data_IF_954223570599
#
_entry.id   IF_954223570599
#
_cell.length_a   1.000
_cell.length_b   1.000
_cell.length_c   1.000
_cell.angle_alpha   90.00
_cell.angle_beta   90.00
_cell.angle_gamma   90.00
#
_symmetry.space_group_name_H-M   'P 1'
#
loop_
_entity.id
_entity.type
_entity.pdbx_description
1 polymer ?
#
# COMPACT_ATOMS: atom_id res chain seq x y z
N UNK A 1 -8.40 19.38 25.76
CA UNK A 1 -6.87 19.90 25.96
C UNK A 1 -5.83 19.11 25.21
N UNK A 2 -5.76 19.01 23.91
CA UNK A 2 -4.58 18.37 23.44
C UNK A 2 -3.04 19.06 23.69
N UNK A 3 -1.64 18.07 24.35
CA UNK A 3 -0.85 18.68 24.45
C UNK A 3 -0.46 19.16 22.76
N UNK A 4 -0.21 20.24 22.34
CA UNK A 4 0.94 20.47 21.18
C UNK A 4 2.70 19.94 21.82
N UNK A 5 2.82 18.88 21.35
CA UNK A 5 4.19 18.41 21.09
C UNK A 5 4.80 17.82 19.90
N UNK A 6 5.76 18.27 19.31
CA UNK A 6 6.18 18.06 17.99
C UNK A 6 6.61 18.50 16.94
N UNK A 7 7.08 19.55 16.64
CA UNK A 7 7.38 20.20 15.86
C UNK A 7 8.72 20.80 15.66
N UNK A 8 9.77 19.49 15.69
CA UNK A 8 11.45 19.64 15.75
C UNK A 8 11.76 18.67 14.94
N UNK A 9 11.65 18.20 14.08
CA UNK A 9 12.54 16.92 13.20
C UNK A 9 12.55 16.97 11.69
N UNK A 10 12.31 17.99 10.74
CA UNK A 10 11.95 18.18 9.39
C UNK A 10 13.55 18.68 8.80
N UNK A 11 14.70 18.95 9.71
CA UNK A 11 15.83 19.29 9.11
C UNK A 11 16.67 18.13 8.52
N UNK A 12 16.72 16.87 9.15
CA UNK A 12 17.30 15.48 8.87
C UNK A 12 17.53 15.25 7.82
N UNK A 13 16.76 15.16 6.81
CA UNK A 13 16.47 14.32 5.57
C UNK A 13 18.08 14.57 4.35
N UNK A 14 18.74 15.70 4.32
CA UNK A 14 19.78 15.87 3.70
C UNK A 14 20.96 15.28 4.62
N UNK A 15 20.99 14.82 5.80
CA UNK A 15 21.70 14.34 6.59
C UNK A 15 22.46 13.08 6.94
N UNK A 16 21.38 12.08 6.11
CA UNK A 16 21.48 10.79 6.47
C UNK A 16 22.27 10.03 5.43
N UNK A 17 22.29 10.34 4.53
CA UNK A 17 23.01 9.78 3.09
C UNK A 17 24.21 10.45 3.16
N UNK A 18 25.32 11.26 4.06
CA UNK A 18 26.70 11.43 4.25
C UNK A 18 27.54 9.98 4.17
N UNK A 19 26.82 9.44 4.74
CA UNK A 19 28.13 8.33 5.90
C UNK A 19 27.83 6.75 5.10
N UNK A 20 26.82 6.23 4.14
CA UNK A 20 26.97 5.65 3.58
C UNK A 20 27.73 4.90 2.54
N UNK A 21 28.57 3.57 2.83
CA UNK A 21 28.94 2.81 1.59
C UNK A 21 28.36 2.74 0.34
N UNK A 22 28.95 3.48 -0.61
CA UNK A 22 28.72 2.88 -1.90
C UNK A 22 27.71 1.40 -1.96
N UNK A 23 27.58 0.30 -1.83
CA UNK A 23 27.14 -0.27 -1.14
C UNK A 23 25.77 -0.58 -0.52
N UNK A 24 25.54 0.13 0.54
CA UNK A 24 24.38 0.67 1.32
C UNK A 24 23.62 1.22 0.99
N UNK A 25 24.26 2.63 -0.11
CA UNK A 25 23.39 3.13 -0.90
C UNK A 25 22.35 2.46 -2.15
N UNK A 26 22.94 1.49 -2.68
CA UNK A 26 22.53 0.42 -3.80
C UNK A 26 21.31 -0.42 -2.99
N UNK A 27 21.79 -1.04 -1.94
CA UNK A 27 20.86 -1.58 -1.31
C UNK A 27 19.24 -0.52 -1.17
N UNK A 28 19.43 0.23 -0.65
CA UNK A 28 18.63 1.42 0.29
C UNK A 28 18.05 1.39 -1.01
N UNK A 29 18.38 1.61 -2.60
CA UNK A 29 17.82 2.52 -3.96
C UNK A 29 16.66 0.66 -4.19
N UNK A 30 17.21 -0.03 -4.09
CA UNK A 30 16.57 -1.63 -4.33
C UNK A 30 15.36 -1.69 -3.32
N UNK A 31 15.35 -1.91 -2.08
CA UNK A 31 14.53 -1.58 -1.13
C UNK A 31 13.54 -0.89 -1.54
N UNK A 32 13.65 0.45 -1.79
CA UNK A 32 12.63 1.21 -2.29
C UNK A 32 12.29 1.00 -3.21
N UNK A 33 12.74 0.76 -4.08
CA UNK A 33 11.98 0.13 -5.77
C UNK A 33 11.06 -1.30 -5.35
N UNK A 34 11.57 -1.64 -4.65
CA UNK A 34 11.01 -3.14 -3.75
C UNK A 34 9.12 -2.75 -3.70
N UNK A 35 9.44 -1.81 -1.90
CA UNK A 35 8.35 -0.96 -1.75
C UNK A 35 7.13 -0.64 -2.65
N UNK A 36 7.76 0.32 -3.61
CA UNK A 36 7.18 0.81 -4.63
C UNK A 36 6.30 -0.56 -5.71
N UNK A 37 7.07 -1.50 -5.82
CA UNK A 37 6.34 -2.47 -6.62
C UNK A 37 5.38 -3.41 -5.92
N UNK A 38 5.58 -3.31 -4.30
CA UNK A 38 4.46 -3.99 -3.32
C UNK A 38 3.41 -2.82 -3.68
N UNK A 39 3.74 -1.98 -3.03
CA UNK A 39 2.78 -0.72 -3.16
C UNK A 39 1.95 -0.85 -4.57
N UNK A 40 2.27 -0.77 -5.85
CA UNK A 40 1.74 -0.92 -7.00
C UNK A 40 0.94 -1.94 -7.39
N UNK A 41 1.29 -3.45 -6.99
CA UNK A 41 0.20 -4.55 -7.03
C UNK A 41 -0.55 -4.42 -5.61
N UNK A 42 -0.11 -3.72 -4.58
CA UNK A 42 -1.58 -3.70 -3.99
C UNK A 42 -2.55 -2.84 -4.40
N UNK A 43 -2.32 -1.52 -4.96
CA UNK A 43 -3.25 -0.73 -5.80
C UNK A 43 -3.60 -0.95 -6.37
N UNK A 44 -3.62 -2.37 -7.45
CA UNK A 44 -3.69 -2.54 -8.68
C UNK A 44 -5.06 -3.74 -8.42
N UNK A 45 -4.63 -4.44 -6.90
CA UNK A 45 -5.38 -5.58 -7.05
C UNK A 45 -6.91 -5.05 -5.65
N UNK A 46 -6.58 -3.82 -5.52
CA UNK A 46 -7.71 -3.71 -4.34
C UNK A 46 -9.41 -3.42 -4.91
N UNK A 47 -10.37 -3.40 -5.00
CA UNK A 47 -11.08 -3.31 -5.62
C UNK A 47 -12.11 -1.85 -5.21
N UNK A 48 -11.94 -1.79 -3.49
CA UNK A 48 -12.04 -0.30 -2.86
C UNK A 48 -11.34 0.03 -1.94
N UNK A 49 -11.18 1.23 -1.71
CA UNK A 49 -10.81 2.15 -0.93
C UNK A 49 -11.42 2.96 -0.55
N UNK A 50 -11.58 3.51 0.75
CA UNK A 50 -12.21 4.55 1.41
C UNK A 50 -10.79 5.03 2.15
N UNK A 51 -10.50 6.52 2.59
CA UNK A 51 -10.15 7.38 3.39
C UNK A 51 -10.57 8.66 3.34
N UNK A 52 -9.96 9.59 4.75
CA UNK A 52 -9.59 10.78 4.87
C UNK A 52 -8.38 11.47 4.52
N UNK A 53 -8.17 12.25 3.93
CA UNK A 53 -7.11 13.70 3.96
C UNK A 53 -7.30 14.64 3.81
N UNK A 54 -5.93 14.99 3.98
CA UNK A 54 -5.76 16.61 4.05
C UNK A 54 -4.24 16.60 3.66
N UNK A 55 -4.42 18.44 2.82
CA UNK A 55 -3.30 18.75 2.04
C UNK A 55 -3.49 19.82 2.64
N UNK A 56 -1.88 20.01 2.35
CA UNK A 56 -1.50 21.80 3.32
C UNK A 56 -0.20 21.55 2.78
N UNK A 57 0.33 23.24 2.92
CA UNK A 57 1.71 23.41 2.52
C UNK A 57 1.91 23.46 3.91
N UNK A 58 3.75 24.19 3.34
CA UNK A 58 4.36 24.46 4.68
C UNK A 58 5.23 25.71 4.35
N UNK A 59 6.29 26.34 5.41
CA UNK A 59 6.65 27.86 4.58
C UNK A 59 5.51 28.91 4.73
N UNK A 60 5.74 29.81 3.80
CA UNK A 60 5.09 30.92 3.46
C UNK A 60 3.30 30.59 2.82
N UNK A 61 3.28 29.32 2.15
CA UNK A 61 1.76 28.89 1.67
C UNK A 61 1.37 27.82 2.70
N UNK A 62 1.62 28.28 3.82
CA UNK A 62 0.79 27.59 5.05
C UNK A 62 -0.50 27.59 5.38
N UNK A 63 -0.53 29.21 5.26
CA UNK A 63 -2.23 29.45 5.31
C UNK A 63 -3.19 29.37 4.31
N UNK A 64 -2.15 29.06 2.75
CA UNK A 64 -3.28 29.39 1.58
C UNK A 64 -3.45 27.89 1.18
N UNK A 65 -2.87 27.29 1.48
CA UNK A 65 -2.98 25.69 1.17
C UNK A 65 -3.66 24.63 2.48
N UNK A 66 -5.02 24.84 2.45
CA UNK A 66 -5.44 23.65 3.92
C UNK A 66 -6.90 22.90 3.05
N UNK A 67 -6.78 21.97 2.61
CA UNK A 67 -7.93 21.04 2.22
C UNK A 67 -7.76 20.31 2.69
N UNK A 68 -9.14 19.60 3.25
CA UNK A 68 -9.59 18.22 3.82
C UNK A 68 -11.03 17.85 3.48
N UNK A 69 -10.81 16.55 3.25
CA UNK A 69 -12.05 15.54 3.00
C UNK A 69 -12.00 14.25 3.23
N UNK A 70 -13.31 13.15 2.69
CA UNK A 70 -13.06 12.19 2.43
C UNK A 70 -13.32 11.70 1.01
N UNK A 71 -12.65 10.74 0.33
CA UNK A 71 -12.52 9.95 -0.52
C UNK A 71 -12.73 8.40 -0.51
N UNK A 72 -13.90 8.11 -1.03
CA UNK A 72 -13.63 6.68 -2.07
C UNK A 72 -13.42 6.53 -3.21
N UNK A 73 -13.24 5.07 -3.55
CA UNK A 73 -12.16 4.87 -4.80
C UNK A 73 -12.80 3.27 -5.01
N UNK A 74 -13.93 3.02 -6.32
CA UNK A 74 -14.08 1.80 -6.32
C UNK A 74 -13.72 1.53 -7.95
N UNK A 75 -13.55 0.32 -7.81
CA UNK A 75 -12.60 -0.40 -9.07
C UNK A 75 -13.77 -1.81 -9.36
N UNK A 76 -14.74 -2.29 -10.23
CA UNK A 76 -15.03 -3.09 -10.18
C UNK A 76 -14.55 -4.49 -11.03
N UNK A 77 -14.46 -5.26 -10.52
CA UNK A 77 -13.59 -6.47 -10.79
C UNK A 77 -13.94 -6.71 -12.68
N UNK A 78 -12.93 -7.12 -13.15
CA UNK A 78 -13.19 -6.94 -14.98
C UNK A 78 -13.77 -6.23 -15.76
N UNK A 79 -13.68 -4.81 -14.67
CA UNK A 79 -13.94 -3.52 -15.54
C UNK A 79 -12.90 -2.31 -15.81
N UNK A 80 -12.88 -1.74 -17.18
CA UNK A 80 -12.08 -0.93 -16.77
C UNK A 80 -12.41 0.72 -16.22
N UNK A 81 -14.16 0.67 -15.45
CA UNK A 81 -14.18 2.00 -15.02
C UNK A 81 -13.98 2.07 -13.75
N UNK A 82 -13.20 3.28 -13.63
CA UNK A 82 -12.67 3.80 -11.90
C UNK A 82 -13.90 4.62 -11.19
N UNK A 83 -14.52 4.22 -10.24
CA UNK A 83 -14.98 5.50 -9.96
C UNK A 83 -14.66 6.13 -8.89
N UNK A 84 -15.16 7.24 -8.67
CA UNK A 84 -14.27 7.99 -7.28
C UNK A 84 -15.09 8.83 -7.42
N UNK A 85 -15.60 9.08 -5.67
CA UNK A 85 -15.96 10.49 -5.20
C UNK A 85 -15.21 11.18 -4.46
N UNK A 86 -15.40 12.23 -4.21
CA UNK A 86 -14.80 12.98 -2.78
C UNK A 86 -15.74 13.89 -2.12
N UNK A 87 -15.90 14.16 -1.22
CA UNK A 87 -16.36 15.25 -0.39
C UNK A 87 -15.37 16.30 0.62
N UNK A 88 -15.70 17.19 1.12
CA UNK A 88 -14.42 17.87 1.72
C UNK A 88 -14.85 19.68 1.68
N UNK A 89 -14.00 20.25 1.68
CA UNK A 89 -14.16 21.32 2.12
C UNK A 89 -12.03 22.00 1.26
N UNK A 90 -12.10 22.75 0.30
CA UNK A 90 -11.00 23.12 -0.39
C UNK A 90 -10.84 24.62 0.01
N UNK A 91 -9.72 25.08 0.45
CA UNK A 91 -9.63 26.47 0.96
C UNK A 91 -9.18 27.68 -0.31
N UNK A 92 -9.54 28.52 -0.27
CA UNK A 92 -9.35 29.23 -1.59
C UNK A 92 -9.24 30.37 -0.84
N UNK A 93 -7.88 31.00 -1.57
CA UNK A 93 -6.60 32.06 -0.77
C UNK A 93 -7.86 33.68 -1.66
N UNK A 94 -8.42 34.37 -0.49
CA UNK A 94 -8.54 35.60 0.02
C UNK A 94 -10.28 35.48 -0.55
N UNK A 95 -11.28 34.47 -0.27
CA UNK A 95 -12.29 33.99 -0.92
C UNK A 95 -12.81 32.71 0.48
N UNK A 96 -14.40 32.74 0.26
CA UNK A 96 -14.90 31.58 1.26
C UNK A 96 -14.17 30.21 0.90
N UNK A 97 -14.02 28.95 1.70
CA UNK A 97 -13.78 27.86 1.59
C UNK A 97 -15.23 27.26 0.59
N UNK A 98 -14.74 26.65 -0.84
CA UNK A 98 -15.37 25.61 -1.43
C UNK A 98 -15.78 24.50 -0.83
N UNK A 99 -17.23 24.47 -0.63
CA UNK A 99 -17.39 22.87 -0.06
C UNK A 99 -17.51 22.00 -1.70
N UNK A 100 -16.63 20.92 -1.44
CA UNK A 100 -16.71 19.75 -2.42
C UNK A 100 -17.43 18.58 -2.86
N UNK A 101 -18.24 18.34 -3.51
CA UNK A 101 -18.88 17.27 -3.89
C UNK A 101 -18.76 16.81 -5.25
N UNK A 102 -17.70 15.82 -5.51
CA UNK A 102 -17.65 15.41 -6.65
C UNK A 102 -17.20 14.13 -7.17
N UNK A 103 -18.08 13.53 -7.87
CA UNK A 103 -18.12 12.15 -8.58
C UNK A 103 -17.19 11.86 -9.81
N UNK A 104 -16.35 10.76 -10.09
CA UNK A 104 -16.40 10.43 -11.95
C UNK A 104 -16.53 9.11 -11.96
N UNK A 105 -16.77 8.38 -13.22
CA UNK A 105 -16.95 7.53 -13.83
C UNK A 105 -15.96 6.74 -14.80
N UNK A 106 -14.65 7.57 -14.74
CA UNK A 106 -14.00 8.08 -15.85
C UNK A 106 -14.30 8.38 -17.30
N UNK A 107 -15.64 8.54 -16.97
CA UNK A 107 -16.19 9.55 -18.46
C UNK A 107 -17.02 10.78 -18.33
N UNK A 108 -17.77 10.77 -17.05
CA UNK A 108 -18.18 12.26 -16.33
C UNK A 108 -18.24 12.30 -15.44
N UNK A 109 -18.31 13.62 -15.10
CA UNK A 109 -17.72 14.28 -13.85
C UNK A 109 -19.45 14.88 -13.27
N UNK A 110 -19.27 14.59 -11.64
CA UNK A 110 -20.67 15.11 -11.32
C UNK A 110 -20.29 16.26 -10.43
N UNK A 111 -20.87 17.21 -9.95
CA UNK A 111 -20.58 17.96 -9.12
C UNK A 111 -21.72 18.65 -8.38
N UNK A 112 -21.86 19.63 -7.38
CA UNK A 112 -22.49 20.33 -6.78
C UNK A 112 -21.90 22.03 -6.94
N UNK A 113 -22.74 22.25 -7.58
CA UNK A 113 -22.44 24.07 -7.90
C UNK A 113 -23.39 24.48 -6.63
N UNK A 114 -23.02 24.41 -5.28
CA UNK A 114 -23.78 25.43 -4.36
C UNK A 114 -24.26 26.99 -4.65
N UNK A 115 -23.19 27.40 -5.15
CA UNK A 115 -23.46 28.76 -5.63
C UNK A 115 -24.69 29.10 -6.31
N UNK A 116 -24.85 28.58 -7.60
CA UNK A 116 -25.97 28.41 -8.62
C UNK A 116 -27.21 27.29 -8.01
N UNK A 117 -26.97 26.51 -6.82
CA UNK A 117 -27.97 25.55 -6.82
C UNK A 117 -28.02 24.38 -7.78
N UNK A 118 -27.28 24.14 -8.39
CA UNK A 118 -27.31 23.04 -9.78
C UNK A 118 -26.22 21.81 -9.76
N UNK A 119 -26.88 20.63 -9.94
CA UNK A 119 -25.82 19.53 -9.65
C UNK A 119 -25.61 19.88 -11.68
N UNK A 120 -24.02 19.71 -11.69
CA UNK A 120 -23.54 20.04 -12.96
C UNK A 120 -23.12 18.03 -13.06
N UNK A 121 -23.12 18.13 -14.55
CA UNK A 121 -22.55 16.75 -15.50
C UNK A 121 -22.02 16.59 -16.72
N UNK A 122 -20.83 16.89 -17.09
CA UNK A 122 -19.80 17.13 -17.51
C UNK A 122 -19.54 15.67 -18.10
N UNK A 123 -18.64 15.38 -19.53
CA UNK A 123 -17.70 14.98 -19.59
C UNK A 123 -16.46 14.94 -19.36
N UNK A 124 -15.56 14.27 -18.97
CA UNK A 124 -14.04 14.48 -18.03
C UNK A 124 -13.18 15.35 -19.46
N UNK A 125 -13.16 15.91 -20.65
CA UNK A 125 -12.87 16.28 -21.12
C UNK A 125 -13.19 18.12 -21.31
N UNK A 126 -14.45 18.40 -20.61
CA UNK A 126 -14.96 19.56 -20.95
C UNK A 126 -14.04 20.65 -19.27
N UNK A 127 -13.96 21.47 -19.59
CA UNK A 127 -13.11 22.58 -18.86
C UNK A 127 -13.72 22.92 -17.36
N UNK A 128 -14.72 23.13 -17.26
CA UNK A 128 -15.72 23.00 -15.96
C UNK A 128 -15.48 21.94 -15.04
N UNK A 129 -15.74 20.40 -15.80
CA UNK A 129 -15.35 19.29 -15.25
C UNK A 129 -14.04 19.01 -15.14
N UNK A 130 -12.44 19.46 -15.55
CA UNK A 130 -11.51 19.90 -15.68
C UNK A 130 -11.07 20.40 -14.36
N UNK A 131 -11.70 21.78 -14.24
CA UNK A 131 -11.45 22.49 -12.70
C UNK A 131 -11.90 22.03 -11.46
N UNK A 132 -13.29 21.06 -11.75
CA UNK A 132 -13.87 20.33 -10.58
C UNK A 132 -12.81 19.21 -10.09
N UNK A 133 -11.82 18.59 -11.23
CA UNK A 133 -11.22 17.48 -11.38
C UNK A 133 -9.64 17.67 -10.63
N UNK A 134 -9.34 19.38 -10.81
CA UNK A 134 -8.51 19.76 -9.85
C UNK A 134 -8.39 20.11 -8.44
N UNK A 135 -9.72 20.41 -8.66
CA UNK A 135 -10.21 20.14 -6.54
C UNK A 135 -10.44 19.35 -6.33
N UNK A 136 -10.65 18.42 -6.84
CA UNK A 136 -10.71 16.54 -6.21
C UNK A 136 -8.94 16.04 -6.16
N UNK A 137 -8.22 16.52 -7.04
CA UNK A 137 -6.99 16.89 -6.78
C UNK A 137 -6.41 17.16 -5.70
N UNK A 138 -6.64 17.86 -4.88
CA UNK A 138 -6.46 18.93 -3.08
C UNK A 138 -6.60 17.33 -2.29
N UNK A 139 -7.66 16.77 -2.73
CA UNK A 139 -7.88 15.54 -1.50
C UNK A 139 -7.78 14.17 -2.05
N UNK A 140 -6.85 13.90 -3.17
CA UNK A 140 -6.73 12.45 -3.70
C UNK A 140 -5.62 12.80 -4.93
N UNK A 141 -4.49 12.10 -4.12
CA UNK A 141 -3.25 12.37 -5.13
C UNK A 141 -3.43 11.47 -6.56
N UNK A 142 -3.21 11.72 -7.36
CA UNK A 142 -3.90 11.48 -8.99
C UNK A 142 -3.02 10.01 -9.24
N UNK A 143 -1.15 9.89 -8.68
CA UNK A 143 -1.23 8.38 -8.51
C UNK A 143 -1.60 7.50 -8.07
N UNK A 144 -2.67 7.73 -7.07
CA UNK A 144 -3.35 6.68 -6.16
C UNK A 144 -4.66 6.35 -7.60
N UNK A 145 -5.14 6.66 -8.52
CA UNK A 145 -5.59 6.42 -9.87
C UNK A 145 -4.70 5.81 -11.41
N UNK A 146 -3.46 5.84 -10.78
CA UNK A 146 -2.81 5.35 -12.40
C UNK A 146 -2.47 4.04 -11.99
N UNK A 147 -2.42 2.96 -13.21
CA UNK A 147 -1.80 2.08 -13.09
C UNK A 147 -0.40 1.60 -12.57
N UNK A 148 0.00 2.65 -12.80
CA UNK A 148 1.63 2.45 -12.41
C UNK A 148 1.77 3.84 -11.49
N UNK A 149 1.80 3.51 -10.19
CA UNK A 149 1.47 5.22 -9.03
C UNK A 149 2.88 5.81 -9.19
N UNK A 150 4.08 5.23 -9.26
CA UNK A 150 5.84 5.76 -9.15
C UNK A 150 5.81 5.49 -10.32
N UNK A 151 5.59 5.58 -11.92
CA UNK A 151 6.07 5.74 -12.86
C UNK A 151 6.69 7.14 -13.20
N UNK A 152 6.75 8.14 -12.18
CA UNK A 152 7.27 9.52 -12.29
C UNK A 152 8.41 9.04 -11.53
N UNK A 153 8.26 8.47 -10.60
CA UNK A 153 9.60 8.06 -8.94
C UNK A 153 10.61 7.52 -9.68
N UNK A 154 9.95 6.73 -10.05
CA UNK A 154 11.42 5.45 -10.82
C UNK A 154 11.72 6.14 -12.17
N UNK A 155 11.50 7.37 -12.33
CA UNK A 155 12.74 8.10 -13.00
C UNK A 155 13.63 9.13 -12.59
N UNK A 156 13.37 9.36 -11.42
CA UNK A 156 14.50 10.24 -10.32
C UNK A 156 15.87 9.77 -10.37
N UNK A 157 16.51 10.56 -10.07
CA UNK A 157 17.96 10.56 -10.34
C UNK A 157 18.52 9.85 -9.14
N UNK A 158 17.75 9.53 -7.76
CA UNK A 158 18.17 9.60 -6.35
C UNK A 158 16.58 9.09 -6.27
N UNK A 159 16.69 7.10 -5.86
CA UNK A 159 15.23 7.09 -4.97
C UNK A 159 16.25 6.68 -3.94
N UNK A 160 15.79 6.56 -2.56
CA UNK A 160 16.19 6.00 -1.49
C UNK A 160 15.10 5.65 -0.01
N UNK A 161 15.28 4.81 0.28
CA UNK A 161 14.74 4.09 1.48
C UNK A 161 15.50 5.09 2.70
N UNK A 162 14.46 6.50 3.39
CA UNK A 162 15.29 7.19 3.94
C UNK A 162 15.09 6.83 5.95
N UNK A 163 13.99 5.83 6.00
CA UNK A 163 13.72 5.29 7.26
C UNK A 163 12.77 4.91 7.74
N UNK A 164 12.04 4.98 8.62
CA UNK A 164 10.99 4.45 9.08
C UNK A 164 10.27 6.16 10.26
N UNK A 165 9.09 6.14 9.73
CA UNK A 165 8.98 7.16 10.92
C UNK A 165 7.41 6.98 11.48
N UNK A 166 6.48 7.44 12.18
CA UNK A 166 5.33 7.45 13.05
C UNK A 166 4.46 8.26 11.98
N UNK A 167 3.57 7.54 11.17
CA UNK A 167 2.61 9.27 10.51
C UNK A 167 0.95 8.25 10.70
N UNK A 168 0.59 9.70 11.36
CA UNK A 168 -1.00 9.26 11.81
C UNK A 168 -0.93 8.17 13.15
N UNK A 169 -0.37 7.55 13.59
CA UNK A 169 -0.23 6.16 14.62
C UNK A 169 0.53 5.53 13.78
N UNK A 170 0.51 5.35 12.25
CA UNK A 170 0.88 3.99 11.98
C UNK A 170 2.59 4.56 11.75
N UNK A 171 3.51 2.84 11.96
CA UNK A 171 4.50 2.90 11.10
C UNK A 171 5.05 2.91 9.66
N UNK A 172 5.24 3.63 8.89
CA UNK A 172 5.32 3.92 7.46
C UNK A 172 7.03 4.09 7.35
N UNK A 173 7.43 3.25 5.93
CA UNK A 173 8.98 3.06 5.38
C UNK A 173 8.76 4.53 4.77
N UNK A 174 9.56 5.46 4.98
CA UNK A 174 9.85 6.80 3.98
C UNK A 174 10.82 6.23 2.96
N UNK A 175 10.11 6.81 1.62
CA UNK A 175 10.71 6.59 0.68
C UNK A 175 10.74 8.22 -0.29
N UNK A 176 12.31 8.36 -0.53
CA UNK A 176 12.21 9.32 -1.46
C UNK A 176 12.76 9.21 -3.11
N UNK A 177 12.06 9.74 -3.33
CA UNK A 177 12.08 10.09 -5.48
C UNK A 177 12.49 11.48 -5.27
N UNK A 178 13.96 11.91 -5.91
CA UNK A 178 14.45 13.35 -6.40
C UNK A 178 15.71 13.20 -6.93
N UNK A 179 16.10 14.74 -6.86
CA UNK A 179 17.39 14.79 -7.93
C UNK A 179 18.61 15.17 -6.78
N UNK A 180 19.39 14.76 -7.40
CA UNK A 180 21.04 15.04 -6.59
C UNK A 180 21.23 16.12 -5.98
N UNK A 181 21.21 17.17 -6.71
CA UNK A 181 21.36 18.05 -5.50
C UNK A 181 20.02 18.66 -4.42
N UNK A 182 18.95 17.56 -4.45
CA UNK A 182 18.48 17.83 -2.66
C UNK A 182 17.21 19.19 -3.22
N UNK A 183 17.16 19.62 -4.60
CA UNK A 183 16.27 20.87 -4.09
C UNK A 183 14.99 20.20 -4.99
N UNK A 184 14.39 19.09 -5.05
CA UNK A 184 13.18 18.55 -5.38
C UNK A 184 13.43 16.96 -5.12
N UNK A 185 12.30 16.54 -4.36
CA UNK A 185 11.68 15.75 -3.85
C UNK A 185 10.22 14.94 -3.72
N UNK A 186 9.78 14.14 -4.16
CA UNK A 186 8.56 13.08 -3.61
C UNK A 186 9.16 12.11 -2.65
N UNK A 187 8.08 12.81 -1.16
CA UNK A 187 8.48 11.65 -0.28
C UNK A 187 6.87 11.00 0.06
N UNK A 188 6.76 9.45 0.05
CA UNK A 188 6.14 8.64 0.30
C UNK A 188 6.22 7.82 1.41
N UNK A 189 5.20 8.37 2.50
CA UNK A 189 5.40 7.41 3.57
C UNK A 189 4.43 6.07 3.09
N UNK A 190 4.45 5.00 3.42
CA UNK A 190 4.29 3.55 2.99
C UNK A 190 3.97 3.02 4.19
N UNK A 191 2.44 2.63 4.50
CA UNK A 191 2.03 1.50 6.03
C UNK A 191 3.05 0.48 5.94
N UNK A 192 3.66 -0.18 6.81
CA UNK A 192 3.92 -1.43 6.93
C UNK A 192 3.10 -2.45 7.00
N UNK A 193 1.41 -1.86 7.03
CA UNK A 193 0.64 -2.72 7.46
C UNK A 193 -0.36 -3.51 6.48
N UNK A 194 -0.51 -2.23 5.23
CA UNK A 194 -0.97 -2.76 4.31
C UNK A 194 -0.67 -2.25 2.85
N UNK A 195 0.81 -1.80 3.17
CA UNK A 195 1.18 -1.10 1.22
C UNK A 195 1.15 -0.31 1.29
N UNK A 196 -0.18 0.74 1.52
CA UNK A 196 -0.98 1.90 1.05
C UNK A 196 -0.11 3.13 1.52
N UNK A 197 -0.53 4.43 0.80
CA UNK A 197 0.54 5.17 0.72
C UNK A 197 -0.44 6.08 2.36
N UNK A 198 0.13 6.47 3.35
CA UNK A 198 -0.06 7.39 3.97
C UNK A 198 -0.01 9.07 4.39
N UNK A 199 1.15 9.27 3.23
CA UNK A 199 1.14 10.33 2.98
C UNK A 199 2.38 10.58 1.80
N UNK A 200 1.98 11.85 1.16
CA UNK A 200 2.11 12.28 -0.23
C UNK A 200 3.51 13.31 0.18
N UNK A 201 4.41 13.88 0.09
CA UNK A 201 5.18 15.32 0.66
C UNK A 201 5.85 15.46 -1.09
N UNK A 202 5.66 16.70 -1.60
CA UNK A 202 5.93 17.26 -2.82
C UNK A 202 6.98 18.65 -1.86
N UNK A 203 8.52 17.88 -2.27
CA UNK A 203 9.47 19.24 -1.48
C UNK A 203 10.23 19.89 -2.45
N UNK A 204 10.14 21.00 -2.39
CA UNK A 204 11.01 21.85 -3.54
C UNK A 204 12.05 22.78 -2.61
N UNK A 205 13.18 23.01 -3.21
CA UNK A 205 14.19 23.93 -2.09
C UNK A 205 14.55 23.36 -1.33
N UNK A 206 15.77 23.60 -0.59
CA UNK A 206 16.71 23.65 0.41
C UNK A 206 16.90 24.27 1.86
N UNK A 207 17.01 23.42 2.90
CA UNK A 207 17.35 24.16 4.30
C UNK A 207 15.85 25.20 4.18
N UNK A 208 16.31 26.39 5.30
CA UNK A 208 15.11 27.68 5.11
C UNK A 208 13.85 27.54 4.32
N UNK A 209 14.35 27.58 3.19
CA UNK A 209 14.04 27.80 1.90
C UNK A 209 12.95 26.68 1.31
N UNK A 210 13.13 25.49 1.92
CA UNK A 210 12.22 23.88 2.00
C UNK A 210 10.46 24.46 1.54
N UNK A 211 10.15 24.26 0.59
CA UNK A 211 8.33 23.90 0.43
C UNK A 211 8.28 22.92 0.38
N UNK A 212 7.50 22.24 1.24
CA UNK A 212 6.37 21.21 1.16
C UNK A 212 4.75 21.44 0.88
N UNK A 213 4.53 20.79 0.22
CA UNK A 213 3.13 20.38 -0.37
C UNK A 213 2.79 18.85 0.51
N UNK A 214 2.45 19.04 1.10
CA UNK A 214 1.90 17.62 1.98
C UNK A 214 0.24 17.27 1.83
N UNK A 215 0.04 15.68 1.64
CA UNK A 215 -1.02 14.94 1.51
C UNK A 215 -1.26 13.99 2.36
N UNK A 216 -1.69 14.15 3.67
CA UNK A 216 -1.42 12.96 4.63
C UNK A 216 -2.99 12.01 4.63
N UNK A 217 -3.13 10.93 4.51
CA UNK A 217 -4.22 9.97 4.17
C UNK A 217 -4.29 9.26 5.78
N UNK A 218 -5.88 9.15 6.21
CA UNK A 218 -6.01 7.88 7.69
C UNK A 218 -7.20 7.75 7.24
N UNK A 219 -7.29 6.52 8.26
CA UNK A 219 -8.60 6.49 8.19
C UNK A 219 -9.29 5.43 7.06
N UNK A 220 -7.66 4.88 6.36
CA UNK A 220 -7.80 3.84 5.22
C UNK A 220 -8.36 2.45 5.27
N UNK A 221 -9.65 2.44 4.31
CA UNK A 221 -10.04 0.74 4.45
C UNK A 221 -10.40 0.15 3.20
N UNK A 222 -9.80 -1.04 3.12
CA UNK A 222 -9.63 -1.53 2.09
C UNK A 222 -11.09 -2.51 1.35
N UNK A 223 -11.29 -3.29 0.70
CA UNK A 223 -12.17 -3.51 0.32
C UNK A 223 -13.53 -3.59 0.65
N UNK A 224 -14.18 -2.66 0.80
CA UNK A 224 -15.30 -1.69 1.63
C UNK A 224 -16.39 -2.18 0.40
N UNK A 225 -17.83 -3.05 0.91
CA UNK A 225 -18.91 -2.96 0.15
C UNK A 225 -19.22 -1.71 -0.68
N UNK A 226 -18.84 -1.47 -1.90
CA UNK A 226 -19.25 -0.44 -2.37
C UNK A 226 -20.30 -0.96 -4.25
N UNK A 227 -20.63 0.12 -4.35
CA UNK A 227 -21.27 -0.30 -5.64
C UNK A 227 -21.30 0.81 -6.62
N UNK A 228 -21.69 1.15 -7.74
CA UNK A 228 -21.66 1.88 -8.63
C UNK A 228 -22.47 3.65 -7.95
N UNK A 229 -24.11 2.78 -7.49
CA UNK A 229 -24.97 3.88 -6.48
C UNK A 229 -24.08 4.70 -5.60
N UNK A 230 -23.16 4.25 -4.88
CA UNK A 230 -22.34 4.91 -3.97
C UNK A 230 -21.26 6.35 -4.50
N UNK A 231 -21.74 5.91 -5.58
CA UNK A 231 -20.69 7.47 -6.47
C UNK A 231 -21.96 8.09 -7.32
N UNK A 232 -22.96 8.47 -7.16
CA UNK A 232 -24.26 9.21 -7.53
C UNK A 232 -24.74 10.14 -6.18
N UNK A 233 -24.96 11.16 -6.94
CA UNK A 233 -25.03 12.31 -6.30
C UNK A 233 -26.68 12.49 -6.47
N UNK A 234 -27.17 12.53 -5.20
CA UNK A 234 -28.49 12.49 -5.11
C UNK A 234 -28.77 13.89 -5.63
N UNK A 235 -30.01 14.61 -6.38
CA UNK A 235 -30.22 15.77 -6.21
C UNK A 235 -31.09 16.49 -5.48
N UNK A 236 -30.19 17.77 -4.54
CA UNK A 236 -30.95 18.31 -3.39
C UNK A 236 -31.83 18.84 -3.81
N UNK A 237 -32.93 18.97 -2.56
CA UNK A 237 -33.79 19.94 -2.56
C UNK A 237 -33.62 21.25 -3.27
N UNK A 238 -34.19 21.82 -3.88
CA UNK A 238 -34.10 23.30 -4.56
C UNK A 238 -32.79 23.22 -5.60
N UNK A 239 -32.29 22.35 -6.03
CA UNK A 239 -31.62 22.31 -7.00
C UNK A 239 -32.16 21.76 -8.19
N UNK A 240 -31.14 22.06 -9.30
CA UNK A 240 -31.49 22.11 -10.73
C UNK A 240 -30.51 20.89 -11.29
N UNK A 241 -30.99 20.57 -12.46
CA UNK A 241 -29.53 19.50 -12.96
C UNK A 241 -29.49 20.29 -14.54
N UNK A 242 -28.10 20.11 -14.95
CA UNK A 242 -27.93 20.77 -15.75
C UNK A 242 -26.43 19.93 -16.14
N UNK A 243 -27.28 18.93 -16.96
CA UNK A 243 -26.33 17.77 -18.03
C UNK A 243 -25.83 18.32 -19.17
N UNK A 244 -24.91 17.87 -19.67
CA UNK A 244 -24.10 17.66 -21.04
C UNK A 244 -23.64 17.09 -21.40
N UNK A 245 -23.89 15.95 -21.36
CA UNK A 245 -23.55 14.48 -22.04
C UNK A 245 -23.97 14.26 -23.40
N UNK A 246 -22.48 14.48 -24.80
CA UNK A 246 -22.63 13.59 -25.57
C UNK A 246 -23.49 12.33 -25.95
N UNK A 247 -24.21 11.90 -26.84
CA UNK A 247 -24.66 10.59 -26.78
C UNK A 247 -23.86 9.44 -26.94
N UNK A 248 -22.67 9.85 -27.21
CA UNK A 248 -22.02 8.59 -27.78
C UNK A 248 -20.41 9.38 -27.29
N UNK A 249 -20.20 8.84 -25.64
CA UNK A 249 -18.88 8.49 -25.59
C UNK A 249 -18.32 7.23 -25.11
N UNK A 250 -18.14 6.49 -26.47
CA UNK A 250 -17.46 5.59 -26.21
C UNK A 250 -16.03 5.35 -26.24
N UNK A 251 -15.65 5.48 -25.21
CA UNK A 251 -13.89 5.38 -24.79
C UNK A 251 -13.47 4.70 -25.62
N UNK A 252 -11.61 4.57 -25.88
CA UNK A 252 -11.44 2.98 -26.48
C UNK A 252 -11.32 2.32 -25.26
N UNK A 253 -11.58 1.65 -25.59
CA UNK A 253 -11.15 0.28 -24.85
C UNK A 253 -9.70 0.15 -24.26
N UNK A 254 -9.46 0.32 -23.32
CA UNK A 254 -8.15 0.42 -22.39
C UNK A 254 -8.24 -1.11 -21.92
N UNK A 255 -7.66 -2.13 -22.78
CA UNK A 255 -7.46 -3.37 -21.90
C UNK A 255 -7.21 -2.96 -20.18
N UNK A 256 -7.95 -3.61 -19.72
CA UNK A 256 -7.36 -3.37 -17.89
C UNK A 256 -5.65 -3.84 -18.25
N UNK A 257 -5.21 -3.45 -17.71
CA UNK A 257 -3.59 -4.27 -17.10
C UNK A 257 -4.12 -5.53 -16.55
N UNK A 258 -3.64 -6.94 -16.74
CA UNK A 258 -3.69 -7.80 -16.14
C UNK A 258 -3.57 -7.56 -15.01
N UNK A 259 -4.66 -8.37 -13.71
CA UNK A 259 -4.17 -8.00 -12.62
C UNK A 259 -3.21 -9.01 -11.89
N UNK A 260 -2.64 -7.68 -11.31
CA UNK A 260 -1.17 -8.27 -10.64
C UNK A 260 -1.88 -9.71 -9.31
N UNK A 261 -1.11 -10.80 -9.72
CA UNK A 261 -1.53 -12.09 -9.02
C UNK A 261 -0.44 -11.92 -8.09
N UNK A 262 -1.01 -11.85 -6.91
CA UNK A 262 -0.78 -11.60 -5.45
C UNK A 262 -0.57 -13.22 -5.04
N UNK A 263 0.86 -13.72 -4.84
CA UNK A 263 1.02 -15.07 -4.51
C UNK A 263 1.27 -15.60 -5.23
N UNK A 264 2.11 -16.87 -5.58
CA UNK A 264 1.79 -18.29 -6.49
C UNK A 264 0.83 -18.64 -6.76
N UNK A 265 0.23 -18.79 -7.62
CA UNK A 265 -0.91 -19.65 -8.25
C UNK A 265 -1.02 -21.15 -7.73
N UNK A 266 -2.49 -21.35 -6.93
CA UNK A 266 -2.80 -22.39 -6.06
C UNK A 266 -2.57 -23.77 -7.50
N UNK A 267 -2.00 -24.87 -7.09
CA UNK A 267 -1.78 -25.79 -7.92
C UNK A 267 -0.26 -25.93 -8.71
N UNK A 268 0.58 -24.85 -8.84
CA UNK A 268 1.68 -24.52 -9.54
C UNK A 268 2.66 -24.48 -8.44
N UNK A 269 3.88 -25.19 -9.33
CA UNK A 269 5.21 -25.57 -8.37
C UNK A 269 5.71 -24.40 -7.51
N UNK A 270 6.08 -24.39 -6.32
CA UNK A 270 6.41 -23.43 -5.06
C UNK A 270 7.84 -23.04 -6.09
N UNK A 271 8.10 -21.66 -6.02
CA UNK A 271 9.68 -21.54 -6.44
C UNK A 271 10.43 -22.07 -5.98
N UNK A 272 11.37 -22.11 -6.32
CA UNK A 272 12.75 -22.64 -6.01
C UNK A 272 13.61 -21.79 -4.93
N UNK A 273 13.81 -22.26 -3.79
CA UNK A 273 14.62 -21.45 -2.64
C UNK A 273 15.72 -22.62 -1.91
N UNK A 274 16.67 -21.81 -1.01
CA UNK A 274 17.80 -22.88 -1.15
C UNK A 274 18.55 -21.63 0.33
N UNK A 275 17.98 -21.98 1.50
CA UNK A 275 18.62 -21.00 2.54
C UNK A 275 19.36 -21.88 3.58
N UNK A 276 20.24 -21.33 4.63
CA UNK A 276 20.41 -22.00 5.68
C UNK A 276 19.65 -21.29 7.26
N UNK A 277 18.77 -22.18 7.73
CA UNK A 277 18.22 -21.78 8.90
C UNK A 277 18.90 -21.50 10.25
N UNK A 278 18.32 -21.02 11.28
CA UNK A 278 19.45 -20.07 12.01
C UNK A 278 20.44 -21.34 12.69
N UNK A 279 20.55 -22.73 12.85
CA UNK A 279 21.06 -23.63 13.44
C UNK A 279 22.01 -23.90 12.19
N UNK A 280 22.47 -23.51 10.84
CA UNK A 280 23.13 -23.67 10.06
C UNK A 280 22.55 -24.77 9.05
N UNK A 281 21.45 -25.49 8.93
CA UNK A 281 20.87 -26.57 8.10
C UNK A 281 20.25 -26.34 7.07
N UNK A 282 20.26 -26.78 5.96
CA UNK A 282 19.58 -26.56 5.15
C UNK A 282 18.30 -26.59 4.60
N UNK A 283 17.72 -25.36 4.26
CA UNK A 283 15.79 -25.62 4.37
C UNK A 283 15.80 -25.13 2.77
N UNK A 284 15.22 -25.58 1.91
CA UNK A 284 15.31 -25.67 0.34
C UNK A 284 13.84 -25.87 -0.10
N UNK A 285 13.64 -25.69 -0.95
CA UNK A 285 11.94 -26.18 -1.84
C UNK A 285 12.60 -27.68 -1.71
N UNK A 286 13.50 -28.04 -2.50
CA UNK A 286 14.22 -30.03 -2.19
C UNK A 286 13.84 -30.42 -1.08
N UNK A 287 14.02 -29.91 0.04
CA UNK A 287 14.07 -30.48 1.49
C UNK A 287 13.04 -30.79 1.84
N UNK A 288 11.99 -29.86 1.27
CA UNK A 288 10.44 -29.76 1.58
C UNK A 288 9.67 -30.66 1.13
N UNK A 289 10.07 -31.52 -0.43
CA UNK A 289 9.56 -32.07 -1.03
C UNK A 289 8.85 -33.13 -0.11
N UNK A 290 8.26 -34.32 -0.72
CA UNK A 290 8.25 -35.71 0.13
C UNK A 290 7.22 -35.39 1.88
N UNK A 291 6.58 -34.41 1.82
CA UNK A 291 5.54 -33.99 3.01
C UNK A 291 5.25 -32.68 2.68
N UNK A 292 3.80 -32.83 2.99
CA UNK A 292 2.92 -31.30 2.71
C UNK A 292 4.13 -30.37 4.01
N UNK A 293 4.14 -29.18 3.49
CA UNK A 293 4.84 -28.04 4.12
C UNK A 293 4.42 -26.58 4.56
N UNK A 294 4.66 -25.70 5.55
CA UNK A 294 3.84 -24.42 5.38
C UNK A 294 5.14 -23.47 5.92
N UNK A 295 5.36 -22.45 5.12
CA UNK A 295 6.35 -21.44 4.94
C UNK A 295 5.03 -20.67 5.21
N UNK A 296 5.88 -19.50 6.63
CA UNK A 296 5.23 -18.31 7.41
C UNK A 296 6.15 -17.20 6.97
N UNK A 297 6.01 -16.46 6.03
CA UNK A 297 6.71 -15.21 5.73
C UNK A 297 6.55 -14.22 6.95
N UNK A 298 7.42 -13.93 7.85
CA UNK A 298 6.57 -12.62 8.47
C UNK A 298 8.32 -11.55 9.03
N UNK A 299 8.13 -11.20 9.41
CA UNK A 299 8.96 -9.86 10.10
C UNK A 299 8.45 -9.64 11.59
N UNK A 300 9.87 -9.45 12.44
CA UNK A 300 9.59 -8.82 13.79
C UNK A 300 9.11 -7.45 14.33
N UNK A 301 9.25 -6.82 13.19
CA UNK A 301 9.08 -5.28 13.20
C UNK A 301 7.18 -5.15 12.98
N UNK A 302 6.40 -6.46 12.58
CA UNK A 302 4.99 -6.28 12.51
C UNK A 302 4.43 -7.02 13.36
N UNK A 303 3.73 -5.70 13.67
CA UNK A 303 2.58 -6.19 15.10
C UNK A 303 1.64 -7.26 15.07
N UNK A 304 1.12 -7.21 13.73
CA UNK A 304 0.34 -8.72 12.81
C UNK A 304 0.85 -10.06 12.79
N UNK A 305 2.45 -10.09 12.08
CA UNK A 305 3.33 -11.47 12.50
C UNK A 305 3.65 -11.89 13.88
N UNK A 306 4.21 -11.08 14.84
CA UNK A 306 4.18 -11.40 16.10
C UNK A 306 2.80 -11.52 16.78
N UNK A 307 1.84 -11.24 16.85
CA UNK A 307 0.39 -11.52 17.83
C UNK A 307 -0.15 -13.23 16.92
N UNK A 308 1.06 -13.61 15.75
CA UNK A 308 0.55 -14.95 15.62
C UNK A 308 1.44 -16.53 16.06
N UNK A 309 2.24 -15.66 16.84
CA UNK A 309 3.42 -16.80 16.82
C UNK A 309 2.86 -17.99 17.74
N UNK A 310 2.15 -17.65 18.90
CA UNK A 310 1.41 -18.95 19.78
C UNK A 310 0.62 -19.48 18.87
N UNK A 311 -0.20 -19.02 17.78
CA UNK A 311 -1.20 -19.48 16.78
C UNK A 311 -0.24 -20.44 16.36
N UNK A 312 0.43 -20.07 15.82
CA UNK A 312 1.66 -20.90 14.66
C UNK A 312 1.69 -22.17 15.12
N UNK A 313 2.84 -21.86 16.66
CA UNK A 313 3.14 -23.08 17.90
C UNK A 313 2.03 -24.40 17.71
N UNK A 314 0.65 -23.20 18.08
CA UNK A 314 -0.55 -24.32 18.06
C UNK A 314 -0.66 -25.63 17.37
N UNK A 315 -0.85 -24.71 16.08
CA UNK A 315 -0.54 -25.08 14.58
C UNK A 315 0.14 -26.58 14.34
N UNK A 316 1.72 -26.23 14.65
CA UNK A 316 2.62 -27.03 14.37
C UNK A 316 2.84 -28.63 15.36
N UNK A 317 1.97 -28.17 16.76
CA UNK A 317 2.09 -29.11 17.80
C UNK A 317 0.74 -30.13 17.55
N UNK A 318 -0.30 -29.43 17.10
CA UNK A 318 -1.30 -29.99 16.12
C UNK A 318 -0.91 -31.14 15.08
N UNK A 319 -0.17 -30.91 13.91
CA UNK A 319 0.65 -31.69 13.27
C UNK A 319 2.16 -32.06 13.22
N UNK A 320 2.04 -32.27 14.39
CA UNK A 320 3.28 -32.66 15.09
C UNK A 320 3.52 -34.48 14.33
N UNK A 321 3.01 -34.99 14.75
CA UNK A 321 3.04 -36.23 14.06
C UNK A 321 2.70 -37.13 12.60
N UNK A 322 2.18 -35.96 11.74
CA UNK A 322 1.64 -35.95 10.40
C UNK A 322 2.34 -35.56 9.60
N UNK A 323 4.03 -35.49 10.06
CA UNK A 323 4.66 -35.23 8.94
C UNK A 323 4.80 -33.82 8.51
N UNK A 324 3.87 -33.25 8.41
CA UNK A 324 3.96 -31.70 7.69
C UNK A 324 5.16 -30.87 8.44
N UNK A 325 5.46 -30.41 7.47
CA UNK A 325 7.26 -29.48 7.92
C UNK A 325 6.31 -28.10 7.87
N UNK A 326 7.19 -27.34 9.24
CA UNK A 326 7.26 -25.82 9.40
C UNK A 326 7.99 -24.98 8.82
N UNK A 327 7.95 -24.30 8.57
CA UNK A 327 9.36 -23.30 8.38
C UNK A 327 9.24 -21.60 8.75
N UNK A 328 9.25 -20.73 9.27
CA UNK A 328 9.32 -19.53 9.44
C UNK A 328 10.82 -18.85 8.64
N UNK A 329 10.35 -18.26 7.59
CA UNK A 329 10.86 -17.32 7.12
C UNK A 329 10.95 -15.79 7.34
N UNK A 330 12.05 -15.57 8.48
CA UNK A 330 11.94 -13.77 8.76
C UNK A 330 12.44 -13.03 7.47
N UNK A 331 11.52 -12.15 6.95
CA UNK A 331 11.74 -11.13 6.02
C UNK A 331 12.11 -9.35 6.38
N UNK A 332 12.85 -8.82 6.11
CA UNK A 332 12.62 -6.95 6.13
C UNK A 332 13.21 -7.16 7.61
N UNK A 333 14.07 -8.17 7.99
CA UNK A 333 14.69 -8.31 9.28
C UNK A 333 16.44 -7.05 8.97
N UNK A 334 16.68 -6.24 10.34
CA UNK A 334 18.00 -5.42 10.25
C UNK A 334 18.90 -6.32 10.21
N UNK A 335 18.55 -7.49 11.09
CA UNK A 335 20.54 -8.70 11.34
C UNK A 335 19.22 -9.93 11.62
N UNK A 336 20.29 -10.62 11.73
CA UNK A 336 19.81 -12.61 12.14
C UNK A 336 19.55 -12.73 13.34
N UNK A 337 19.49 -11.74 14.45
CA UNK A 337 19.49 -12.05 15.80
C UNK A 337 18.52 -11.72 16.10
N UNK A 338 18.02 -10.61 15.52
CA UNK A 338 16.30 -10.09 16.53
C UNK A 338 15.27 -11.22 15.98
N UNK A 339 14.97 -12.29 14.80
CA UNK A 339 14.13 -13.04 15.08
C UNK A 339 14.61 -14.34 15.31
N UNK A 340 16.14 -14.42 15.44
CA UNK A 340 16.44 -15.99 16.53
C UNK A 340 15.77 -15.44 18.07
N UNK A 341 16.04 -13.95 18.33
CA UNK A 341 15.78 -14.11 19.67
C UNK A 341 14.23 -13.92 19.79
N UNK A 342 13.70 -13.57 19.26
CA UNK A 342 12.00 -13.95 19.13
C UNK A 342 11.94 -15.32 19.18
N UNK A 343 12.15 -16.14 17.96
CA UNK A 343 11.98 -17.68 18.12
C UNK A 343 12.38 -18.18 19.52
N UNK A 344 13.47 -17.72 20.28
CA UNK A 344 13.98 -18.73 21.43
C UNK A 344 12.90 -17.71 22.40
N UNK A 345 12.57 -16.53 22.32
CA UNK A 345 11.79 -16.25 23.57
C UNK A 345 10.41 -16.71 23.48
N UNK A 346 9.72 -16.98 22.73
CA UNK A 346 8.64 -17.79 22.40
C UNK A 346 8.93 -19.29 21.83
N UNK A 347 9.87 -19.92 22.82
CA UNK A 347 10.31 -21.22 22.43
C UNK A 347 9.31 -22.12 21.14
N UNK A 348 9.59 -21.36 19.77
CA UNK A 348 8.96 -21.96 18.52
C UNK A 348 9.67 -23.21 18.14
N UNK A 349 9.07 -24.30 17.63
CA UNK A 349 9.67 -25.37 17.48
C UNK A 349 10.27 -26.15 16.16
N UNK A 350 10.46 -24.95 15.14
CA UNK A 350 10.20 -25.57 13.99
C UNK A 350 10.86 -24.57 13.13
N UNK A 351 12.53 -24.72 12.36
CA UNK A 351 13.09 -24.36 11.63
C UNK A 351 12.71 -23.13 11.38
N UNK A 352 13.91 -21.65 11.73
CA UNK A 352 13.54 -20.15 11.37
C UNK A 352 14.96 -19.90 9.85
N UNK A 353 14.58 -19.09 9.15
CA UNK A 353 15.12 -19.20 8.39
C UNK A 353 15.65 -17.48 8.75
N UNK A 354 16.65 -16.76 9.47
CA UNK A 354 16.49 -14.98 9.74
C UNK A 354 16.21 -14.14 8.73
N UNK A 355 16.64 -14.82 7.27
CA UNK A 355 16.65 -13.52 6.57
C UNK A 355 16.55 -14.09 5.13
N UNK A 356 15.28 -14.08 4.86
CA UNK A 356 14.43 -15.08 3.71
C UNK A 356 14.13 -13.70 2.55
N UNK A 357 14.58 -12.56 2.56
CA UNK A 357 14.21 -11.29 1.96
C UNK A 357 14.20 -12.03 0.23
N UNK A 358 15.02 -12.42 -0.25
CA UNK A 358 15.03 -13.35 -1.49
C UNK A 358 13.96 -14.13 -2.55
N UNK A 359 13.20 -14.49 -1.05
CA UNK A 359 12.19 -15.27 -1.20
C UNK A 359 10.66 -14.63 -1.71
N UNK A 360 11.05 -13.50 -1.11
CA UNK A 360 9.78 -12.70 -1.26
C UNK A 360 8.97 -12.43 -2.94
N UNK A 361 10.27 -11.77 -3.77
CA UNK A 361 9.70 -11.60 -4.90
C UNK A 361 9.33 -13.12 -5.90
N UNK A 362 10.25 -14.17 -5.40
CA UNK A 362 9.83 -15.28 -6.21
C UNK A 362 8.49 -15.85 -5.77
N UNK A 363 8.04 -16.34 -4.50
CA UNK A 363 7.04 -15.98 -3.84
C UNK A 363 5.48 -15.10 -4.42
N UNK A 364 6.11 -14.27 -4.28
CA UNK A 364 4.68 -12.83 -4.41
C UNK A 364 4.29 -12.38 -3.69
N UNK A 365 5.19 -11.90 -2.46
CA UNK A 365 4.88 -11.75 -0.87
C UNK A 365 4.78 -10.19 -1.25
N UNK A 366 4.04 -9.49 -0.77
CA UNK A 366 3.68 -8.27 -0.43
C UNK A 366 3.37 -7.91 0.77
N UNK A 367 3.18 -8.85 1.88
CA UNK A 367 2.31 -8.14 3.10
C UNK A 367 2.83 -9.48 4.31
N UNK A 368 2.46 -8.76 5.75
CA UNK A 368 3.10 -9.72 6.57
C UNK A 368 2.39 -9.89 7.81
N UNK A 369 1.63 -11.28 7.80
CA UNK A 369 2.42 -12.42 7.82
C UNK A 369 1.71 -12.30 6.23
N UNK A 370 2.64 -13.81 5.89
CA UNK A 370 2.29 -14.33 4.44
C UNK A 370 2.05 -16.09 5.34
N UNK A 371 1.15 -17.24 4.56
CA UNK A 371 1.47 -18.53 4.30
C UNK A 371 1.57 -18.83 3.28
N UNK A 372 2.41 -19.76 2.98
CA UNK A 372 2.12 -21.04 1.60
C UNK A 372 1.66 -22.08 2.19
N UNK A 373 1.02 -22.85 1.85
CA UNK A 373 0.52 -24.27 2.13
C UNK A 373 1.41 -25.07 1.02
N UNK A 374 2.45 -25.99 1.01
CA UNK A 374 2.94 -26.60 -0.07
C UNK A 374 2.46 -28.45 0.09
N UNK A 375 1.61 -29.07 -1.06
CA UNK A 375 1.73 -30.54 -0.96
C UNK A 375 2.85 -30.95 -1.18
N UNK A 376 2.78 -32.34 -1.02
CA UNK A 376 4.13 -33.35 -1.02
C UNK A 376 4.75 -33.39 -2.09
N UNK A 377 4.28 -32.86 -3.09
CA UNK A 377 5.11 -32.90 -4.45
C UNK A 377 5.93 -31.29 -4.37
N UNK A 378 5.51 -30.60 -3.28
CA UNK A 378 6.08 -28.94 -3.97
C UNK A 378 5.48 -27.96 -4.25
N UNK A 379 3.83 -28.35 -4.65
CA UNK A 379 3.45 -27.76 -5.31
C UNK A 379 2.07 -26.51 -4.64
N UNK A 380 1.96 -25.62 -4.78
CA UNK A 380 1.14 -24.47 -4.06
C UNK A 380 -0.21 -24.85 -3.74
N UNK A 381 -0.90 -25.60 -2.46
CA UNK A 381 -1.97 -25.87 -1.72
C UNK A 381 -3.11 -25.15 -1.64
N UNK A 382 -2.33 -24.11 -1.15
CA UNK A 382 -2.93 -22.53 -0.48
C UNK A 382 -1.76 -21.49 -0.24
N UNK A 383 -2.23 -20.29 -0.34
CA UNK A 383 -2.16 -18.95 -0.15
C UNK A 383 -2.66 -18.45 0.64
N UNK A 384 -2.18 -17.21 2.16
CA UNK A 384 -2.89 -16.73 2.80
C UNK A 384 -1.96 -14.93 2.52
N UNK A 385 -2.34 -14.09 1.92
CA UNK A 385 -2.12 -12.95 2.78
C UNK A 385 -2.64 -12.36 4.08
N UNK A 386 -2.17 -12.15 5.15
CA UNK A 386 -2.39 -12.17 6.28
C UNK A 386 -2.98 -13.33 7.10
N UNK A 387 -3.43 -13.30 8.48
CA UNK A 387 -3.85 -14.25 9.48
C UNK A 387 -5.00 -15.03 8.92
N UNK A 388 -5.01 -16.42 8.48
CA UNK A 388 -6.60 -16.22 7.74
C UNK A 388 -7.03 -17.03 9.10
N UNK A 389 -6.80 -16.73 10.05
CA UNK A 389 -7.31 -18.14 11.24
C UNK A 389 -6.67 -19.57 11.20
N UNK A 390 -7.06 -19.71 12.70
CA UNK A 390 -6.46 -21.28 12.81
C UNK A 390 -6.93 -22.23 11.66
N UNK A 391 -8.52 -21.68 12.19
CA UNK A 391 -9.08 -23.09 11.65
C UNK A 391 -9.09 -22.95 9.42
N UNK A 392 -8.79 -21.74 8.85
CA UNK A 392 -8.88 -22.15 7.74
C UNK A 392 -7.08 -22.77 7.49
N UNK A 393 -6.23 -22.07 8.32
CA UNK A 393 -5.07 -22.81 7.73
C UNK A 393 -4.72 -24.12 8.01
N UNK A 394 -5.54 -24.66 9.33
CA UNK A 394 -5.54 -26.11 9.45
C UNK A 394 -6.43 -26.73 8.22
N UNK A 395 -7.38 -26.10 8.05
CA UNK A 395 -8.23 -26.88 7.07
C UNK A 395 -7.23 -27.17 5.48
N UNK A 396 -6.11 -25.90 5.36
CA UNK A 396 -5.77 -25.64 3.96
C UNK A 396 -4.52 -27.61 3.90
N UNK A 397 -3.78 -26.98 5.37
CA UNK A 397 -2.74 -28.13 6.03
C UNK A 397 -3.30 -29.50 5.78
N UNK A 398 -4.86 -30.01 6.58
CA UNK A 398 -4.70 -31.19 6.22
C UNK A 398 -5.43 -31.14 4.57
N UNK A 399 -5.59 -30.60 3.69
CA UNK A 399 -6.27 -30.96 2.36
C UNK A 399 -4.70 -31.23 1.38
N UNK A 400 -3.76 -30.11 1.75
CA UNK A 400 -2.20 -30.89 1.42
C UNK A 400 -2.02 -32.26 1.75
N UNK A 401 -2.39 -32.44 2.57
CA UNK A 401 -1.81 -34.01 2.98
C UNK A 401 -2.64 -35.00 2.45
N UNK A 402 -3.56 -34.59 1.50
CA UNK A 402 -4.49 -35.90 1.00
C UNK A 402 -4.22 -36.18 -0.75
N UNK A 403 -3.37 -35.01 -0.86
CA UNK A 403 -2.71 -35.00 -2.46
C UNK A 403 -1.39 -35.61 -2.11
#
# INVERSE_FOLDING_TARGET
>A
MMKRTTWLLLGLVAAAAVGLTPQARAQHAEDAKATMAETTAVLRNIESVTFKSRRYATSILKDIIDSSGEVKIYRPKGQSTVYVTATGRIKQPGAADKQLMVTHDGKVVRWLDHKNKTLMARPMGDSKAKAELTDLGQLLPSELLATDPFAQDMKAELIERIGMEEILGEVCEIISAGTRAGDGARIWAISQVDRLPRRLENARGTGTDRLSMICDMWDVRTDVKLSAKDFEITLPEGYTLDEKIPAAIVPPETTPPAPVELGVPVGSAAPEFSFKDSMGKDVSTSTLKGSPAVLEFFGTKFAGSLNRTDDMKALYEAHRGSGVKFVGLACRENDDNTPKAHWQAHGVPYPLVPRADVALGEFRVIAFPSYYVLDAHGNVSAFFQGWPGRDALDAAIRAAGKN
#
